data_IF_018501670754
#
_entry.id   IF_018501670754
#
_cell.length_a   1.000
_cell.length_b   1.000
_cell.length_c   1.000
_cell.angle_alpha   90.00
_cell.angle_beta   90.00
_cell.angle_gamma   90.00
#
_symmetry.space_group_name_H-M   'P 1'
#
loop_
_entity.id
_entity.type
_entity.pdbx_description
1 polymer ?
#
# COMPACT_ATOMS: atom_id res chain seq x y z
N UNK A 1 -35.06 -45.99 -8.83
CA UNK A 1 -35.54 -44.41 -8.47
C UNK A 1 -33.95 -44.37 -7.68
N UNK A 2 -33.08 -43.49 -7.83
CA UNK A 2 -31.96 -43.64 -7.16
C UNK A 2 -32.01 -42.26 -6.60
N UNK A 3 -32.31 -41.31 -5.82
CA UNK A 3 -31.94 -39.95 -5.39
C UNK A 3 -30.92 -39.88 -4.91
N UNK A 4 -30.60 -38.79 -5.77
CA UNK A 4 -29.27 -38.09 -5.54
C UNK A 4 -29.36 -36.88 -4.61
N UNK A 5 -28.53 -37.18 -3.77
CA UNK A 5 -28.62 -35.96 -2.40
C UNK A 5 -27.58 -34.92 -2.76
N UNK A 6 -27.77 -33.85 -3.60
CA UNK A 6 -26.79 -32.66 -3.59
C UNK A 6 -26.58 -31.92 -2.45
N UNK A 7 -25.67 -32.47 -1.78
CA UNK A 7 -25.20 -32.00 -0.65
C UNK A 7 -24.60 -30.67 -1.19
N UNK A 8 -25.36 -29.05 -1.05
CA UNK A 8 -24.65 -28.21 -1.61
C UNK A 8 -24.02 -27.27 -0.13
N UNK A 9 -22.26 -27.32 0.03
CA UNK A 9 -21.99 -26.94 0.98
C UNK A 9 -21.76 -25.64 0.98
N UNK A 10 -22.51 -25.12 1.63
CA UNK A 10 -22.48 -23.62 1.82
C UNK A 10 -21.36 -23.44 2.58
N UNK A 11 -20.11 -22.77 2.57
CA UNK A 11 -19.28 -22.27 2.85
C UNK A 11 -19.61 -21.30 3.62
N UNK A 12 -20.16 -21.13 4.43
CA UNK A 12 -20.91 -19.92 5.50
C UNK A 12 -18.92 -19.24 6.13
N UNK A 13 -18.61 -18.44 5.05
CA UNK A 13 -17.75 -17.62 5.94
C UNK A 13 -18.17 -16.53 7.13
N UNK A 14 -17.81 -17.30 7.94
CA UNK A 14 -18.14 -16.18 9.40
C UNK A 14 -16.96 -15.01 9.50
N UNK A 15 -18.10 -14.12 9.01
CA UNK A 15 -17.34 -13.01 8.87
C UNK A 15 -17.17 -12.35 9.98
N UNK A 16 -16.10 -13.32 10.93
CA UNK A 16 -15.81 -12.49 12.26
C UNK A 16 -14.92 -11.10 11.59
N UNK A 17 -16.24 -10.25 11.89
CA UNK A 17 -15.58 -8.93 11.96
C UNK A 17 -14.39 -8.58 12.52
N UNK A 18 -13.14 -8.10 12.66
CA UNK A 18 -12.18 -7.71 13.04
C UNK A 18 -12.54 -6.20 13.38
N UNK A 19 -12.02 -5.93 14.72
CA UNK A 19 -12.07 -4.06 15.54
C UNK A 19 -11.11 -2.95 13.74
N UNK A 20 -12.11 -2.23 13.72
CA UNK A 20 -10.93 -1.13 12.32
C UNK A 20 -10.30 -0.08 13.09
N UNK A 21 -10.21 -0.39 14.37
CA UNK A 21 -9.91 0.69 15.45
C UNK A 21 -8.55 -0.58 15.70
N UNK A 22 -7.33 -0.34 16.12
CA UNK A 22 -5.96 -0.55 16.95
C UNK A 22 -5.72 -1.67 16.37
N UNK A 23 -5.75 -1.95 15.00
CA UNK A 23 -4.96 -3.12 14.24
C UNK A 23 -3.05 -3.11 14.19
N UNK A 24 -2.33 -3.65 14.72
CA UNK A 24 -1.16 -3.49 15.31
C UNK A 24 -0.05 -4.53 14.66
N UNK A 25 1.13 -4.10 14.41
CA UNK A 25 2.05 -5.30 14.25
C UNK A 25 2.39 -6.87 15.03
N UNK A 26 3.28 -7.51 14.85
CA UNK A 26 3.21 -8.51 16.09
C UNK A 26 3.72 -8.06 17.35
N UNK A 27 5.13 -6.84 17.19
CA UNK A 27 5.44 -6.04 18.39
C UNK A 27 5.32 -5.05 18.63
N UNK A 28 3.50 -4.71 18.52
CA UNK A 28 2.41 -3.54 19.16
C UNK A 28 3.37 -2.33 18.67
N UNK A 29 4.62 -1.91 17.71
CA UNK A 29 5.09 -0.69 17.29
C UNK A 29 4.41 -0.35 16.24
N UNK A 30 3.69 -0.65 15.22
CA UNK A 30 3.01 -0.30 14.03
C UNK A 30 1.83 0.00 14.03
N UNK A 31 1.14 0.56 14.18
CA UNK A 31 -0.54 1.23 14.38
C UNK A 31 -0.82 1.02 12.93
N UNK A 32 -2.15 0.56 12.72
CA UNK A 32 -3.02 1.06 11.13
C UNK A 32 -4.29 1.22 12.07
N UNK A 33 -4.77 2.36 11.53
CA UNK A 33 -6.29 3.16 11.66
C UNK A 33 -6.95 3.27 10.41
N UNK A 34 -8.44 2.77 10.26
CA UNK A 34 -9.00 3.31 9.06
C UNK A 34 -9.53 4.35 9.85
N UNK A 35 -9.59 5.41 9.09
CA UNK A 35 -10.15 6.84 9.57
C UNK A 35 -11.30 7.51 8.76
N UNK A 36 -11.69 6.69 6.99
CA UNK A 36 -12.55 6.63 6.39
C UNK A 36 -14.10 6.50 7.26
N UNK A 37 -15.22 6.90 6.58
CA UNK A 37 -16.64 6.71 6.53
C UNK A 37 -16.80 5.72 5.34
N UNK A 38 -17.44 4.38 5.70
CA UNK A 38 -17.70 3.28 5.36
C UNK A 38 -18.56 3.62 4.17
N UNK A 39 -19.06 4.53 3.63
CA UNK A 39 -20.03 4.79 2.31
C UNK A 39 -18.64 5.38 1.62
N UNK A 40 -18.17 6.36 1.75
CA UNK A 40 -17.71 7.35 0.57
C UNK A 40 -15.87 7.88 0.62
N UNK A 41 -15.65 7.67 1.64
CA UNK A 41 -13.90 7.88 2.06
C UNK A 41 -13.54 6.80 2.82
N UNK A 42 -12.14 6.29 2.17
CA UNK A 42 -11.55 5.46 2.80
C UNK A 42 -10.10 5.88 2.67
N UNK A 43 -10.12 6.04 3.96
CA UNK A 43 -8.84 6.68 4.41
C UNK A 43 -7.75 5.65 5.56
N UNK A 44 -6.82 5.60 5.54
CA UNK A 44 -5.75 5.20 6.58
C UNK A 44 -5.00 5.88 7.16
N UNK A 45 -4.26 5.67 8.29
CA UNK A 45 -3.09 6.36 9.15
C UNK A 45 -2.36 4.80 9.72
N UNK A 46 -1.31 5.29 9.68
CA UNK A 46 -0.35 4.53 9.97
C UNK A 46 0.41 5.12 11.47
N UNK A 47 0.54 4.44 12.60
CA UNK A 47 1.58 5.41 13.71
C UNK A 47 2.44 4.30 13.76
N UNK A 48 3.47 4.83 14.48
CA UNK A 48 4.84 4.29 15.16
C UNK A 48 4.27 4.76 16.45
N UNK A 49 4.56 3.76 16.85
CA UNK A 49 4.53 3.70 18.55
C UNK A 49 5.84 3.46 19.26
N UNK A 50 6.37 4.77 19.36
CA UNK A 50 8.15 4.65 20.41
C UNK A 50 7.57 5.03 21.98
N UNK A 51 8.92 5.79 22.34
CA UNK A 51 8.89 5.63 24.22
C UNK A 51 7.80 6.49 24.23
N UNK A 52 8.30 7.81 23.49
CA UNK A 52 7.17 9.31 23.41
C UNK A 52 5.62 9.25 22.91
N UNK A 53 5.68 8.07 22.96
CA UNK A 53 3.74 7.85 22.40
C UNK A 53 3.41 7.45 20.80
N UNK A 54 2.71 8.30 20.00
CA UNK A 54 2.36 7.36 18.71
C UNK A 54 2.89 8.62 17.89
N UNK A 55 3.91 8.21 17.30
CA UNK A 55 3.86 9.70 16.13
C UNK A 55 3.27 8.88 14.49
N UNK A 56 2.71 10.03 13.66
CA UNK A 56 1.96 9.63 12.44
C UNK A 56 3.09 9.74 11.63
N UNK A 57 3.69 8.24 10.96
CA UNK A 57 4.43 8.31 10.36
C UNK A 57 3.88 7.97 8.60
N UNK A 58 2.78 7.39 8.30
CA UNK A 58 2.18 7.54 6.91
C UNK A 58 0.64 8.12 7.09
N UNK A 59 0.27 8.83 6.28
CA UNK A 59 -1.18 9.26 5.67
C UNK A 59 -1.91 8.98 4.82
N UNK A 60 -3.07 7.97 4.74
CA UNK A 60 -2.97 7.32 2.82
C UNK A 60 -4.68 7.97 2.91
N UNK A 61 -5.16 9.23 2.54
CA UNK A 61 -6.12 9.77 2.56
C UNK A 61 -6.93 9.14 1.50
N UNK A 62 -6.48 8.83 0.56
CA UNK A 62 -6.89 8.46 -0.75
C UNK A 62 -6.98 6.66 -0.75
N UNK A 63 -7.40 5.46 -1.26
CA UNK A 63 -7.10 4.05 -1.63
C UNK A 63 -8.27 4.05 -2.49
N UNK A 64 -7.83 2.87 -3.57
CA UNK A 64 -8.69 2.24 -4.91
C UNK A 64 -8.10 2.17 -5.86
N UNK A 65 -8.61 1.15 -6.70
CA UNK A 65 -8.36 0.69 -8.06
C UNK A 65 -9.33 0.86 -8.86
N UNK A 66 -9.11 1.47 -10.32
CA UNK A 66 -10.18 1.40 -11.37
C UNK A 66 -9.89 0.41 -12.43
N UNK A 67 -10.70 0.02 -13.26
CA UNK A 67 -10.31 -1.02 -14.25
C UNK A 67 -11.37 -0.09 -15.20
N UNK A 68 -11.40 -1.36 -16.30
CA UNK A 68 -11.82 -0.19 -17.70
C UNK A 68 -13.26 -0.64 -18.19
N UNK A 69 -13.40 -1.88 -17.12
CA UNK A 69 -15.01 -2.34 -17.03
C UNK A 69 -15.43 -1.68 -15.90
N UNK A 70 -15.59 -0.51 -15.45
CA UNK A 70 -15.99 0.44 -14.39
C UNK A 70 -15.76 -0.33 -12.72
N UNK A 71 -15.00 -1.50 -12.68
CA UNK A 71 -14.89 -1.81 -11.09
C UNK A 71 -14.31 -0.82 -10.36
N UNK A 72 -14.47 -0.83 -9.43
CA UNK A 72 -13.87 -0.11 -8.00
C UNK A 72 -14.35 1.02 -7.99
N UNK A 73 -15.40 1.47 -8.32
CA UNK A 73 -16.06 2.80 -8.35
C UNK A 73 -17.08 2.77 -6.99
N UNK A 74 -17.23 3.99 -6.18
CA UNK A 74 -18.10 4.13 -4.95
C UNK A 74 -17.94 2.61 -3.92
N UNK A 75 -16.51 2.54 -3.98
CA UNK A 75 -16.31 1.67 -2.58
C UNK A 75 -17.03 1.66 -1.59
N UNK A 76 -18.07 0.62 -1.14
CA UNK A 76 -18.40 0.46 0.64
C UNK A 76 -17.63 -0.38 0.68
N UNK A 77 -17.19 0.07 2.05
CA UNK A 77 -16.05 -1.42 3.19
C UNK A 77 -17.11 -2.44 3.85
N UNK A 78 -17.15 -4.05 3.41
CA UNK A 78 -18.41 -4.54 4.06
C UNK A 78 -17.62 -4.77 5.46
N UNK A 79 -16.07 -4.96 5.39
CA UNK A 79 -15.52 -5.80 6.67
C UNK A 79 -14.31 -5.29 6.79
N UNK A 80 -13.56 -5.96 7.89
CA UNK A 80 -12.27 -6.15 8.22
C UNK A 80 -11.87 -7.55 8.64
N UNK A 81 -11.23 -8.09 8.04
CA UNK A 81 -10.81 -9.77 9.16
C UNK A 81 -10.02 -9.53 10.53
N UNK A 82 -10.21 -10.46 11.17
CA UNK A 82 -9.01 -10.52 11.94
C UNK A 82 -7.69 -10.42 11.64
N UNK A 83 -6.94 -10.50 12.56
CA UNK A 83 -5.88 -10.52 12.17
C UNK A 83 -5.38 -12.13 12.03
N UNK A 84 -4.46 -12.39 11.14
CA UNK A 84 -3.63 -13.91 10.92
C UNK A 84 -2.16 -13.48 10.31
N UNK A 85 -1.86 -13.89 11.44
CA UNK A 85 -0.48 -13.69 11.64
C UNK A 85 0.38 -14.64 10.96
N UNK A 86 1.24 -13.95 10.42
CA UNK A 86 2.08 -14.22 9.16
C UNK A 86 3.73 -14.12 9.39
N UNK A 87 4.57 -15.62 9.22
CA UNK A 87 5.90 -15.57 9.07
C UNK A 87 6.66 -16.03 7.92
N UNK A 88 7.47 -15.21 7.38
CA UNK A 88 7.70 -15.89 5.95
C UNK A 88 9.00 -15.98 6.38
N UNK A 89 10.02 -16.54 5.53
CA UNK A 89 11.18 -17.28 5.78
C UNK A 89 12.02 -17.01 4.16
N UNK A 90 13.05 -16.53 3.59
CA UNK A 90 13.20 -16.35 2.29
C UNK A 90 15.08 -16.34 2.10
N UNK A 91 15.59 -16.35 0.84
CA UNK A 91 16.84 -16.59 0.99
C UNK A 91 16.80 -15.49 -0.27
N UNK A 92 17.68 -14.79 0.21
CA UNK A 92 18.13 -13.93 -0.83
C UNK A 92 19.31 -14.06 -1.69
N UNK A 93 19.05 -13.87 -3.18
CA UNK A 93 20.37 -13.99 -3.74
C UNK A 93 21.76 -12.84 -3.75
N UNK A 94 21.02 -11.34 -3.48
CA UNK A 94 22.13 -10.91 -3.39
C UNK A 94 20.71 -9.72 -2.12
N UNK A 95 21.61 -8.61 -1.46
CA UNK A 95 21.35 -7.90 -0.39
C UNK A 95 22.31 -7.84 0.41
N UNK A 96 21.27 -7.16 1.92
CA UNK A 96 21.95 -6.77 2.77
C UNK A 96 22.05 -8.00 3.86
N UNK A 97 21.65 -9.20 3.66
CA UNK A 97 21.38 -10.65 4.25
C UNK A 97 21.53 -11.63 3.41
N UNK A 98 21.79 -12.81 3.49
CA UNK A 98 21.43 -13.70 2.48
C UNK A 98 19.79 -14.46 2.98
N UNK A 99 19.63 -14.41 4.56
CA UNK A 99 18.43 -15.05 4.94
C UNK A 99 18.00 -14.23 5.73
N UNK A 100 16.44 -13.94 5.31
CA UNK A 100 15.66 -13.30 5.95
C UNK A 100 14.48 -13.67 6.37
N UNK A 101 13.91 -13.51 7.58
CA UNK A 101 12.83 -13.76 8.26
C UNK A 101 11.35 -12.47 8.53
N UNK A 102 10.44 -12.36 7.75
CA UNK A 102 9.77 -11.24 8.56
C UNK A 102 8.58 -11.59 9.35
N UNK A 103 8.08 -10.95 10.32
CA UNK A 103 6.64 -11.36 10.78
C UNK A 103 5.70 -10.11 10.37
N UNK A 104 4.51 -10.31 10.21
CA UNK A 104 3.60 -9.38 10.33
C UNK A 104 2.27 -10.26 11.24
N UNK A 105 1.34 -9.45 11.03
CA UNK A 105 0.29 -9.31 11.23
C UNK A 105 -0.81 -8.67 9.69
N UNK A 106 -1.42 -9.54 9.40
CA UNK A 106 -2.64 -9.84 8.02
C UNK A 106 -3.90 -9.23 8.32
N UNK A 107 -4.83 -7.95 7.74
CA UNK A 107 -5.67 -7.64 7.66
C UNK A 107 -6.37 -7.23 6.36
N UNK A 108 -7.40 -8.16 6.01
CA UNK A 108 -8.12 -8.11 4.94
C UNK A 108 -8.91 -6.93 4.84
N UNK A 109 -8.86 -5.71 4.34
CA UNK A 109 -10.62 -4.79 3.99
C UNK A 109 -11.35 -5.34 2.87
N UNK A 110 -12.30 -6.08 3.20
CA UNK A 110 -13.02 -5.93 2.17
C UNK A 110 -14.38 -5.14 1.50
N UNK A 111 -14.33 -4.65 0.30
CA UNK A 111 -14.90 -3.37 -0.61
C UNK A 111 -16.41 -4.43 -1.23
N UNK A 112 -17.31 -3.71 -1.41
CA UNK A 112 -18.03 -3.68 -2.87
C UNK A 112 -18.01 -2.52 -3.39
N UNK A 113 -17.99 -2.49 -4.86
CA UNK A 113 -18.20 -1.36 -5.41
C UNK A 113 -19.70 -1.22 -6.54
N UNK A 114 -19.90 -0.32 -6.70
CA UNK A 114 -21.41 0.17 -7.03
C UNK A 114 -21.87 -1.16 -8.28
N UNK A 115 -21.17 -1.80 -8.82
CA UNK A 115 -21.39 -3.31 -9.71
C UNK A 115 -21.31 -4.24 -8.24
N UNK A 116 -21.29 -4.39 -7.03
CA UNK A 116 -21.40 -5.67 -6.00
C UNK A 116 -19.93 -6.06 -6.83
N UNK A 117 -19.37 -5.72 -7.54
CA UNK A 117 -17.65 -6.44 -7.21
C UNK A 117 -17.11 -6.20 -6.14
N UNK A 118 -16.03 -7.55 -5.65
CA UNK A 118 -15.44 -7.33 -4.28
C UNK A 118 -13.73 -6.41 -5.10
N UNK A 119 -13.40 -6.09 -3.84
CA UNK A 119 -12.12 -5.24 -4.27
C UNK A 119 -11.61 -5.53 -2.51
N UNK A 120 -10.52 -5.98 -2.18
CA UNK A 120 -9.78 -6.25 -1.28
C UNK A 120 -8.79 -5.25 -1.13
N UNK A 121 -8.33 -4.72 -0.15
CA UNK A 121 -7.26 -4.57 0.06
C UNK A 121 -6.69 -4.84 1.74
N UNK A 122 -5.46 -5.51 1.28
CA UNK A 122 -4.93 -6.19 2.31
C UNK A 122 -3.68 -5.20 2.59
N UNK A 123 -3.63 -5.34 4.05
CA UNK A 123 -2.29 -5.09 5.00
C UNK A 123 -1.61 -5.80 5.87
N UNK A 124 0.47 -5.54 5.84
CA UNK A 124 0.89 -6.74 6.44
C UNK A 124 1.42 -5.42 7.31
N UNK A 125 1.15 -5.57 8.38
CA UNK A 125 1.75 -4.71 9.47
C UNK A 125 3.23 -5.95 9.99
N UNK A 126 4.19 -5.21 10.03
CA UNK A 126 5.52 -6.10 9.85
C UNK A 126 6.16 -5.06 11.40
N UNK A 127 7.49 -5.67 11.83
CA UNK A 127 7.86 -4.83 12.82
C UNK A 127 8.39 -3.60 13.04
N UNK A 128 8.70 -3.24 11.70
CA UNK A 128 9.36 -2.67 11.22
C UNK A 128 8.68 -1.90 9.70
N UNK A 129 7.54 -1.97 9.65
CA UNK A 129 6.89 -1.51 8.54
C UNK A 129 5.52 -1.61 8.24
N UNK A 130 5.12 -1.22 7.27
CA UNK A 130 3.57 -1.57 6.32
C UNK A 130 3.62 -2.32 5.42
N UNK A 131 3.19 -3.03 4.94
CA UNK A 131 2.94 -3.06 3.15
C UNK A 131 1.17 -3.56 2.77
N UNK A 132 1.00 -2.81 1.95
CA UNK A 132 -0.52 -3.10 1.32
C UNK A 132 -0.27 -3.11 -0.50
N UNK A 133 -1.56 -3.87 -0.76
CA UNK A 133 -1.81 -4.50 -1.78
C UNK A 133 -3.08 -4.45 -2.62
N UNK A 134 -3.93 -4.10 -3.72
CA UNK A 134 -5.09 -4.49 -3.79
C UNK A 134 -5.19 -5.99 -4.22
N UNK A 135 -6.39 -6.50 -3.89
CA UNK A 135 -6.70 -7.99 -4.68
C UNK A 135 -8.03 -8.07 -5.45
N UNK A 136 -8.03 -8.23 -6.52
CA UNK A 136 -9.60 -8.39 -7.22
C UNK A 136 -9.54 -10.16 -7.64
N UNK A 137 -10.37 -10.85 -6.91
CA UNK A 137 -10.57 -12.26 -7.14
C UNK A 137 -11.56 -12.15 -8.57
N UNK A 138 -11.33 -13.34 -9.22
CA UNK A 138 -11.90 -13.82 -10.06
C UNK A 138 -12.26 -12.14 -11.34
N UNK A 139 -11.54 -11.68 -11.54
CA UNK A 139 -11.65 -10.20 -12.26
C UNK A 139 -12.35 -10.60 -13.80
N UNK A 140 -13.15 -10.03 -14.61
CA UNK A 140 -12.96 -10.15 -16.07
C UNK A 140 -12.10 -9.99 -16.56
N UNK A 141 -11.81 -10.02 -17.74
CA UNK A 141 -11.07 -9.40 -18.49
C UNK A 141 -10.82 -7.72 -18.79
N UNK A 142 -10.23 -7.23 -18.46
CA UNK A 142 -9.97 -5.42 -17.85
C UNK A 142 -8.50 -4.73 -17.99
N UNK A 143 -8.65 -3.93 -18.27
CA UNK A 143 -7.19 -2.56 -18.09
C UNK A 143 -7.31 -2.05 -16.43
N UNK A 144 -6.26 -2.42 -16.14
CA UNK A 144 -5.97 -1.49 -14.76
C UNK A 144 -6.08 0.12 -15.25
N UNK A 145 -6.74 0.83 -15.02
CA UNK A 145 -6.59 2.28 -15.62
C UNK A 145 -5.86 3.01 -14.62
N UNK A 146 -6.65 3.00 -13.51
CA UNK A 146 -5.82 3.69 -12.34
C UNK A 146 -5.69 3.18 -11.51
N UNK A 147 -5.01 3.40 -9.99
CA UNK A 147 -4.47 3.13 -8.72
C UNK A 147 -4.86 4.38 -8.02
N UNK A 148 -5.57 4.68 -6.88
CA UNK A 148 -5.78 6.30 -6.67
C UNK A 148 -5.37 6.17 -5.47
N UNK A 149 -4.38 5.24 -5.05
CA UNK A 149 -3.46 5.20 -3.57
C UNK A 149 -3.02 6.86 -3.57
N UNK A 150 -2.78 7.96 -2.33
CA UNK A 150 -2.48 9.11 -2.36
C UNK A 150 -1.86 8.72 -1.09
N UNK A 151 -0.78 9.12 -0.80
CA UNK A 151 0.41 9.45 0.53
C UNK A 151 0.60 10.67 0.61
N UNK A 152 -0.13 11.48 2.02
CA UNK A 152 -0.09 12.65 2.08
C UNK A 152 1.58 12.93 3.26
N UNK A 153 2.62 13.69 2.26
CA UNK A 153 3.48 14.43 3.09
C UNK A 153 2.98 15.60 2.95
N UNK A 154 3.13 16.33 4.14
CA UNK A 154 3.15 17.78 4.85
C UNK A 154 4.69 18.56 4.68
N UNK A 155 4.08 19.95 3.75
CA UNK A 155 5.24 21.12 3.85
C UNK A 155 5.67 21.00 5.20
N UNK A 156 7.43 21.45 4.73
CA UNK A 156 8.22 21.86 6.01
C UNK A 156 8.70 20.30 6.47
N UNK A 157 8.13 18.82 5.96
CA UNK A 157 8.80 17.75 6.38
C UNK A 157 10.62 17.59 5.50
N UNK A 158 11.50 17.23 5.92
CA UNK A 158 12.48 16.84 5.15
C UNK A 158 12.19 15.55 4.88
N UNK A 159 12.50 15.39 2.82
CA UNK A 159 11.95 14.48 2.57
C UNK A 159 13.66 13.85 1.00
N UNK A 160 13.98 13.25 0.90
CA UNK A 160 14.83 12.57 -0.13
C UNK A 160 13.99 12.21 -1.13
N UNK A 161 13.88 12.32 -2.48
CA UNK A 161 13.08 12.13 -2.94
C UNK A 161 13.75 12.41 -4.73
N UNK A 162 13.72 11.10 -5.13
CA UNK A 162 14.24 11.73 -6.61
C UNK A 162 13.17 12.51 -7.63
N UNK A 163 13.45 13.41 -8.82
CA UNK A 163 12.33 13.36 -9.60
C UNK A 163 12.68 12.48 -10.43
N UNK A 164 11.03 11.65 -11.25
CA UNK A 164 10.91 10.68 -12.07
C UNK A 164 11.92 10.96 -13.21
N UNK A 165 12.68 9.53 -13.23
CA UNK A 165 13.62 10.12 -14.54
C UNK A 165 13.57 8.11 -15.38
N UNK A 166 13.24 8.15 -16.58
CA UNK A 166 13.24 6.43 -16.94
C UNK A 166 14.18 5.85 -16.67
N UNK A 167 15.76 6.68 -16.88
CA UNK A 167 16.74 5.51 -16.52
C UNK A 167 17.13 5.71 -14.67
N UNK A 168 17.10 6.31 -14.04
CA UNK A 168 16.59 6.28 -13.10
C UNK A 168 18.28 6.78 -12.13
N UNK A 169 18.61 7.85 -12.95
CA UNK A 169 19.86 8.24 -12.97
C UNK A 169 19.99 8.97 -12.39
N UNK A 170 19.25 9.81 -11.18
CA UNK A 170 18.91 11.00 -10.69
C UNK A 170 19.46 10.87 -9.01
N UNK A 171 19.44 12.06 -8.72
CA UNK A 171 20.18 12.37 -7.52
C UNK A 171 18.74 12.51 -6.39
N UNK A 172 18.62 11.96 -5.30
CA UNK A 172 17.64 12.24 -4.30
C UNK A 172 18.88 13.68 -2.97
N UNK A 173 17.80 14.41 -3.69
CA UNK A 173 17.79 16.16 -2.65
C UNK A 173 17.28 16.04 -2.11
N UNK A 174 17.42 16.88 -0.73
CA UNK A 174 16.94 16.80 0.39
C UNK A 174 16.17 18.38 0.08
N UNK A 175 14.90 17.74 0.37
CA UNK A 175 14.05 19.24 0.36
C UNK A 175 12.84 19.11 1.90
N UNK A 176 12.20 20.12 1.61
CA UNK A 176 11.33 20.47 2.47
C UNK A 176 10.01 20.60 2.24
N UNK A 177 10.45 20.84 0.61
CA UNK A 177 8.56 21.20 0.18
C UNK A 177 8.40 20.26 -1.12
N UNK A 178 7.55 19.94 -1.20
CA UNK A 178 7.13 18.87 -2.80
C UNK A 178 6.65 19.75 -4.00
N UNK A 179 7.42 20.73 -4.11
CA UNK A 179 7.47 21.61 -5.32
C UNK A 179 8.40 20.72 -6.35
N UNK A 180 8.95 20.47 -7.33
CA UNK A 180 10.24 20.04 -8.18
C UNK A 180 10.29 21.69 -8.77
N UNK A 181 11.81 22.23 -8.15
CA UNK A 181 11.72 24.01 -8.39
C UNK A 181 13.35 23.65 -9.37
N UNK A 182 14.03 22.39 -9.43
CA UNK A 182 14.92 22.45 -10.33
C UNK A 182 14.85 21.20 -11.40
N UNK A 183 15.19 21.45 -12.60
CA UNK A 183 15.50 20.37 -13.66
C UNK A 183 15.07 20.56 -14.39
N UNK A 184 15.20 20.11 -15.59
CA UNK A 184 14.47 19.80 -17.01
C UNK A 184 13.10 19.61 -17.29
N UNK A 185 12.65 18.54 -16.33
CA UNK A 185 11.20 17.85 -16.39
C UNK A 185 10.86 18.77 -15.14
N UNK A 186 9.72 19.11 -15.30
CA UNK A 186 8.87 20.20 -14.21
C UNK A 186 7.52 19.36 -14.05
N UNK A 187 7.48 18.10 -14.67
CA UNK A 187 5.97 17.19 -14.16
C UNK A 187 5.81 16.88 -12.77
N UNK A 188 6.33 17.53 -12.05
CA UNK A 188 5.83 17.48 -10.45
C UNK A 188 5.62 15.66 -10.40
N UNK A 189 6.55 14.98 -10.76
CA UNK A 189 6.27 13.32 -11.24
C UNK A 189 7.71 12.65 -9.75
N UNK A 190 7.83 12.15 -9.25
CA UNK A 190 8.76 11.61 -8.10
C UNK A 190 8.82 9.89 -8.28
N UNK A 191 10.38 9.55 -8.63
CA UNK A 191 10.05 7.92 -8.40
C UNK A 191 10.70 7.65 -7.01
N UNK A 192 10.82 6.32 -7.25
CA UNK A 192 10.59 5.48 -6.14
C UNK A 192 12.05 5.23 -5.80
N UNK A 193 12.81 5.11 -4.20
CA UNK A 193 11.96 4.98 -3.60
C UNK A 193 11.88 6.85 -2.97
N UNK A 194 11.27 6.80 -1.79
CA UNK A 194 11.21 7.95 -1.06
C UNK A 194 11.27 8.01 0.36
N UNK A 195 12.60 8.52 0.65
CA UNK A 195 12.90 8.81 2.39
C UNK A 195 12.13 10.14 3.08
N UNK A 196 11.39 9.95 4.17
CA UNK A 196 10.95 11.13 4.68
C UNK A 196 11.33 11.16 6.34
N UNK A 197 11.80 11.91 6.62
CA UNK A 197 12.15 12.30 8.50
C UNK A 197 10.69 12.95 8.49
N UNK A 198 10.17 11.80 9.52
CA UNK A 198 8.26 12.20 9.84
C UNK A 198 8.22 12.41 11.77
N UNK A 199 9.86 12.51 12.41
CA UNK A 199 10.44 13.14 13.40
C UNK A 199 11.62 12.97 13.68
N UNK A 200 12.10 13.60 14.68
CA UNK A 200 13.53 13.70 14.92
C UNK A 200 14.17 12.09 14.99
N UNK A 201 13.81 11.31 15.28
CA UNK A 201 14.11 9.63 15.25
C UNK A 201 13.64 8.83 14.61
N UNK A 202 12.07 9.19 13.62
CA UNK A 202 11.34 8.51 13.09
C UNK A 202 11.53 8.47 12.08
N UNK A 203 11.68 7.74 10.96
CA UNK A 203 11.71 8.20 9.52
C UNK A 203 10.69 6.71 8.59
N UNK A 204 10.48 6.67 7.60
CA UNK A 204 9.75 6.77 6.38
C UNK A 204 10.16 6.42 5.41
N UNK A 205 10.65 5.30 4.85
CA UNK A 205 11.12 4.84 3.46
C UNK A 205 10.00 3.93 3.03
N UNK A 206 8.92 4.78 1.83
CA UNK A 206 8.22 4.18 0.90
C UNK A 206 8.88 3.65 -0.59
N UNK A 207 8.68 2.39 -0.94
CA UNK A 207 8.54 1.83 -2.23
C UNK A 207 7.95 0.45 -2.73
N UNK A 208 7.73 -0.32 -3.58
CA UNK A 208 7.06 -1.01 -3.97
C UNK A 208 8.01 -2.50 -3.56
N UNK A 209 7.55 -3.82 -3.93
CA UNK A 209 7.71 -5.02 -3.86
C UNK A 209 7.00 -5.75 -4.92
N UNK A 210 7.39 -7.22 -5.46
CA UNK A 210 6.22 -7.77 -5.77
C UNK A 210 5.76 -7.58 -7.19
N UNK A 211 6.79 -7.10 -7.80
CA UNK A 211 6.59 -6.42 -9.50
C UNK A 211 6.52 -7.62 -10.17
N UNK A 212 5.29 -7.85 -11.05
CA UNK A 212 5.50 -8.78 -12.19
C UNK A 212 5.06 -8.53 -13.36
N UNK A 213 5.22 -9.25 -14.26
CA UNK A 213 5.45 -9.24 -15.78
C UNK A 213 3.55 -8.42 -16.12
N UNK A 214 2.64 -8.48 -15.42
CA UNK A 214 1.27 -8.16 -15.50
C UNK A 214 1.42 -6.49 -14.82
N UNK A 215 2.05 -6.22 -14.28
CA UNK A 215 2.18 -4.91 -13.27
C UNK A 215 2.77 -3.75 -14.44
N UNK A 216 2.48 -2.45 -14.67
CA UNK A 216 2.35 -1.48 -14.97
C UNK A 216 4.00 -0.83 -13.94
N UNK A 217 4.90 -0.37 -14.72
CA UNK A 217 5.82 0.41 -13.29
C UNK A 217 5.13 2.23 -12.92
N UNK A 218 5.33 2.26 -11.83
CA UNK A 218 4.63 2.94 -11.20
C UNK A 218 5.55 4.71 -10.58
N UNK A 219 4.66 5.51 -10.08
CA UNK A 219 5.86 6.72 -10.24
C UNK A 219 4.34 7.86 -9.21
N UNK A 220 5.11 8.61 -8.63
CA UNK A 220 4.20 9.91 -7.54
C UNK A 220 3.87 10.87 -8.23
N UNK A 221 2.88 11.30 -8.08
CA UNK A 221 2.14 12.55 -8.71
C UNK A 221 1.40 13.55 -8.26
N UNK A 222 2.41 14.60 -7.48
CA UNK A 222 1.41 15.77 -6.75
C UNK A 222 1.43 16.67 -7.20
N UNK A 223 0.88 17.13 -8.83
CA UNK A 223 0.46 18.30 -9.46
C UNK A 223 -0.86 19.05 -9.01
N UNK A 224 -1.28 18.16 -8.77
CA UNK A 224 -2.96 19.13 -8.25
C UNK A 224 -2.68 19.60 -6.57
N UNK A 225 -2.20 18.65 -5.73
CA UNK A 225 -1.66 19.02 -4.31
C UNK A 225 -0.60 19.07 -4.01
N UNK A 226 0.08 20.02 -3.30
CA UNK A 226 2.03 19.64 -3.48
C UNK A 226 1.86 18.66 -2.09
N UNK A 227 0.97 18.22 -1.18
CA UNK A 227 1.29 17.17 -0.25
C UNK A 227 0.84 16.05 -0.91
N UNK A 228 -0.27 15.47 -1.75
CA UNK A 228 -0.64 14.84 -1.93
C UNK A 228 -0.06 14.21 -3.13
N UNK A 229 0.46 13.01 -2.90
CA UNK A 229 1.02 12.23 -3.76
C UNK A 229 0.95 10.79 -4.16
N UNK A 230 -0.36 11.25 -5.36
CA UNK A 230 -1.26 10.26 -5.81
C UNK A 230 -0.47 9.27 -6.65
N UNK A 231 -0.65 7.81 -6.56
CA UNK A 231 0.57 6.75 -7.23
C UNK A 231 -0.24 6.83 -8.78
N UNK A 232 0.68 7.06 -9.95
CA UNK A 232 0.61 7.53 -11.11
C UNK A 232 1.51 5.46 -11.84
N UNK A 233 0.19 5.03 -12.19
CA UNK A 233 0.69 4.10 -13.27
C UNK A 233 1.19 4.84 -14.92
N UNK A 234 2.11 3.92 -15.36
CA UNK A 234 2.36 4.26 -16.53
C UNK A 234 1.08 3.28 -17.15
N UNK A 235 1.12 3.63 -18.61
CA UNK A 235 -0.25 3.04 -19.66
C UNK A 235 0.14 1.70 -19.53
N UNK A 236 -0.65 0.86 -19.01
CA UNK A 236 -1.13 -0.40 -19.04
C UNK A 236 -1.40 -1.00 -20.34
N UNK A 237 -1.28 -1.29 -21.16
CA UNK A 237 -2.25 -1.78 -22.56
C UNK A 237 -2.42 -3.11 -22.54
N UNK A 238 -2.21 -4.27 -21.65
CA UNK A 238 -2.46 -5.52 -21.43
C UNK A 238 -3.74 -5.76 -20.72
N UNK A 239 -4.62 -6.25 -21.06
CA UNK A 239 -5.78 -6.61 -19.96
C UNK A 239 -5.27 -7.62 -19.42
N UNK A 240 -6.07 -7.95 -18.05
CA UNK A 240 -5.47 -8.78 -17.12
C UNK A 240 -7.26 -9.39 -16.72
N UNK A 241 -7.15 -10.76 -16.27
CA UNK A 241 -8.15 -11.78 -15.99
C UNK A 241 -7.22 -12.63 -14.55
N UNK A 242 -8.84 -13.07 -14.21
CA UNK A 242 -8.99 -13.88 -13.44
C UNK A 242 -8.53 -13.46 -11.96
N UNK A 243 -8.30 -14.07 -10.58
CA UNK A 243 -7.59 -13.48 -9.46
C UNK A 243 -6.40 -12.37 -9.94
N UNK A 244 -6.46 -11.19 -9.63
CA UNK A 244 -5.54 -9.98 -9.90
C UNK A 244 -5.17 -9.83 -8.68
N UNK A 245 -4.05 -9.22 -8.71
CA UNK A 245 -3.13 -8.41 -7.58
C UNK A 245 -2.16 -7.23 -8.08
N UNK A 246 -2.20 -5.88 -7.03
CA UNK A 246 -1.28 -4.86 -7.52
C UNK A 246 -0.10 -5.54 -6.78
N UNK A 247 1.41 -4.98 -6.99
CA UNK A 247 2.58 -4.80 -6.18
C UNK A 247 2.25 -4.37 -4.82
N UNK A 248 2.94 -5.22 -3.99
CA UNK A 248 3.05 -4.39 -2.22
C UNK A 248 3.71 -3.09 -2.63
N UNK A 249 2.96 -2.28 -1.82
CA UNK A 249 3.34 -0.80 -1.71
C UNK A 249 3.84 -0.93 -0.41
N UNK A 250 5.19 -0.92 -0.37
CA UNK A 250 6.12 -0.95 1.08
C UNK A 250 6.58 0.45 1.58
N UNK A 251 6.34 0.52 3.07
CA UNK A 251 7.04 1.52 3.65
C UNK A 251 7.36 1.08 5.29
N UNK A 252 8.75 1.12 4.89
CA UNK A 252 9.58 0.80 6.01
C UNK A 252 9.00 1.69 7.13
N UNK A 253 9.20 1.71 8.56
CA UNK A 253 9.15 2.41 9.62
C UNK A 253 10.16 2.58 10.27
N UNK A 254 10.62 2.92 11.24
CA UNK A 254 11.42 3.14 11.97
C UNK A 254 12.34 4.17 12.38
N UNK A 255 13.52 4.01 13.27
CA UNK A 255 14.99 4.70 13.35
C UNK A 255 15.81 4.40 12.02
N UNK A 256 16.21 5.63 11.68
CA UNK A 256 17.39 5.36 10.14
C UNK A 256 17.92 4.06 10.14
N UNK A 257 18.16 3.70 11.07
CA UNK A 257 18.62 2.04 11.58
C UNK A 257 17.83 0.88 11.06
N UNK A 258 16.82 1.13 11.23
CA UNK A 258 16.00 0.15 11.36
C UNK A 258 15.34 0.21 10.01
N UNK A 259 15.34 1.23 9.46
CA UNK A 259 15.37 1.22 7.97
C UNK A 259 15.75 0.39 7.03
N UNK A 260 17.72 1.16 7.47
CA UNK A 260 18.68 0.73 6.45
C UNK A 260 18.81 -1.34 6.79
N UNK A 261 18.51 -1.48 7.98
CA UNK A 261 18.29 -2.49 8.58
C UNK A 261 17.10 -3.79 8.08
N UNK A 262 16.05 -2.84 7.35
CA UNK A 262 15.11 -4.08 6.82
C UNK A 262 15.39 -4.65 5.76
N UNK A 263 14.30 -5.66 5.80
CA UNK A 263 14.56 -6.48 4.23
C UNK A 263 13.23 -6.86 4.10
N UNK A 264 12.08 -5.71 3.94
CA UNK A 264 11.28 -5.54 3.53
C UNK A 264 11.02 -5.64 1.79
N UNK A 265 12.43 -4.87 1.66
CA UNK A 265 13.26 -4.99 -0.25
C UNK A 265 14.28 -5.49 -0.11
#
# INVERSE_FOLDING_TARGET
MKNKLLLALACLLLCACGNLKNQTSPNGKIELTYVGDKAQNHAFKVNYIGENGAIEALDIPVVGVLTSNEWGKNLTLEGVSKANYIKEEYTMLTGKRKACSNEANEYVYQFKDSLQKVIKLVFRLYNDGVAFRYEIPAMEEALIKDELTTIRIPEGRKRWMQTYDQGYEGFYPESTTGKITTGRNRSQQWGNPALIQVADDVWTLISEAGIEKMHSASSWKNDKVVTDYKLFLDKNEKPVSGDWFSPWRVVMIGSLADVVESTLI
#
